data_IF_084831922032
#
_entry.id   IF_084831922032
#
_cell.length_a   1.000
_cell.length_b   1.000
_cell.length_c   1.000
_cell.angle_alpha   90.00
_cell.angle_beta   90.00
_cell.angle_gamma   90.00
#
_symmetry.space_group_name_H-M   'P 1'
#
loop_
_entity.id
_entity.type
_entity.pdbx_description
1 polymer ?
#
# COMPACT_ATOMS: atom_id res chain seq x y z
N UNK A 1 -53.98 -6.12 26.91
CA UNK A 1 -53.19 -6.30 28.17
C UNK A 1 -51.51 -6.34 28.00
N UNK A 2 -50.88 -5.60 28.35
CA UNK A 2 -49.47 -5.46 28.22
C UNK A 2 -49.14 -5.71 29.48
N UNK A 3 -48.38 -6.62 29.22
CA UNK A 3 -47.00 -6.91 30.03
C UNK A 3 -45.37 -6.23 29.93
N UNK A 4 -45.11 -5.74 30.83
CA UNK A 4 -43.82 -4.73 30.66
C UNK A 4 -42.77 -5.76 31.78
N UNK A 5 -41.53 -5.49 32.14
CA UNK A 5 -40.21 -5.93 33.05
C UNK A 5 -39.94 -7.26 32.97
N UNK A 6 -39.23 -7.14 34.43
CA UNK A 6 -38.44 -6.31 34.63
C UNK A 6 -36.70 -6.04 34.06
N UNK A 7 -35.75 -5.10 33.89
CA UNK A 7 -34.51 -5.35 34.47
C UNK A 7 -34.30 -4.96 35.92
N UNK A 8 -32.92 -5.66 35.74
CA UNK A 8 -31.71 -5.84 36.89
C UNK A 8 -30.56 -6.39 36.19
N UNK A 9 -29.54 -5.29 35.99
CA UNK A 9 -28.99 -4.86 37.25
C UNK A 9 -27.29 -5.00 37.43
N UNK A 10 -25.71 -5.15 36.91
CA UNK A 10 -25.08 -4.94 37.64
C UNK A 10 -23.95 -5.86 38.03
N UNK A 11 -22.93 -5.76 37.26
CA UNK A 11 -21.53 -6.19 37.90
C UNK A 11 -20.64 -6.11 36.64
N UNK A 12 -19.60 -5.65 36.34
CA UNK A 12 -18.48 -5.24 36.67
C UNK A 12 -16.94 -5.86 36.61
N UNK A 13 -16.23 -5.52 35.73
CA UNK A 13 -14.84 -5.94 34.62
C UNK A 13 -14.50 -4.78 34.31
N UNK A 14 -13.78 -4.20 34.77
CA UNK A 14 -12.88 -2.93 34.90
C UNK A 14 -11.43 -3.84 34.65
N UNK A 15 -11.32 -3.73 33.75
CA UNK A 15 -9.34 -3.99 33.31
C UNK A 15 -8.60 -3.34 34.04
N UNK A 16 -7.43 -3.76 34.77
CA UNK A 16 -6.53 -2.92 35.58
C UNK A 16 -5.63 -2.23 35.08
N UNK A 17 -5.45 -0.86 34.95
CA UNK A 17 -4.36 -0.08 34.73
C UNK A 17 -3.10 -0.22 35.81
N UNK A 18 -2.01 -1.01 35.35
CA UNK A 18 -1.18 -1.46 35.99
C UNK A 18 -0.47 -0.05 35.65
N UNK A 19 0.13 1.09 36.45
CA UNK A 19 0.74 1.68 36.42
C UNK A 19 2.35 1.31 37.23
N UNK A 20 3.29 1.44 36.58
CA UNK A 20 4.74 1.10 36.90
C UNK A 20 5.23 2.32 36.24
N UNK A 21 5.71 3.27 37.44
CA UNK A 21 6.66 4.41 37.51
C UNK A 21 8.09 3.76 37.99
N UNK A 22 8.98 4.26 36.87
CA UNK A 22 10.72 3.87 37.39
C UNK A 22 11.47 3.11 36.63
N UNK A 23 12.35 3.57 35.69
CA UNK A 23 12.97 5.13 36.17
C UNK A 23 14.56 5.37 35.35
N UNK A 24 14.29 6.11 34.56
CA UNK A 24 15.51 6.94 33.31
C UNK A 24 16.88 5.98 33.14
N UNK A 25 17.15 5.80 31.71
CA UNK A 25 18.16 5.58 31.73
C UNK A 25 18.33 5.89 30.01
N UNK A 26 19.53 6.84 30.16
CA UNK A 26 19.79 7.53 28.51
C UNK A 26 20.09 6.82 27.58
N UNK A 27 19.18 6.87 26.65
CA UNK A 27 20.42 7.18 25.24
C UNK A 27 19.00 7.59 23.62
N UNK A 28 19.76 8.41 22.99
CA UNK A 28 18.91 9.47 22.44
C UNK A 28 18.11 8.00 20.78
N UNK A 29 16.77 8.86 20.70
CA UNK A 29 16.40 8.41 19.42
C UNK A 29 16.08 9.89 18.67
N UNK A 30 16.23 10.07 17.30
CA UNK A 30 16.27 11.23 16.68
C UNK A 30 14.56 11.54 16.70
N UNK A 31 14.85 13.38 16.69
CA UNK A 31 13.34 13.39 16.83
C UNK A 31 12.78 13.55 15.16
N UNK A 32 11.40 13.37 15.07
CA UNK A 32 11.04 13.20 13.48
C UNK A 32 10.11 14.55 13.58
N UNK A 33 10.51 15.54 12.50
CA UNK A 33 9.81 16.48 12.66
C UNK A 33 8.85 16.46 11.35
N UNK A 34 7.93 15.96 11.44
CA UNK A 34 7.07 16.31 10.31
C UNK A 34 6.66 17.81 10.00
N UNK A 35 6.58 18.18 8.71
CA UNK A 35 5.84 19.49 8.50
C UNK A 35 4.56 19.84 8.38
N UNK A 36 4.18 20.87 9.08
CA UNK A 36 2.59 21.31 8.73
C UNK A 36 2.47 22.37 8.33
N UNK A 37 1.36 22.05 6.47
CA UNK A 37 0.91 23.04 6.08
C UNK A 37 1.32 23.97 5.96
N UNK A 38 1.42 24.53 4.80
CA UNK A 38 1.87 25.99 3.98
C UNK A 38 -0.02 27.04 3.92
N UNK A 39 -0.33 27.41 5.05
CA UNK A 39 -1.49 27.94 4.37
C UNK A 39 -1.80 29.33 4.97
N UNK A 40 -0.85 29.91 4.10
CA UNK A 40 -1.57 31.86 3.59
C UNK A 40 -0.71 31.73 2.72
N UNK A 41 -1.09 31.52 1.53
CA UNK A 41 -0.70 32.16 0.15
C UNK A 41 -1.15 33.65 0.42
N UNK A 42 -0.57 34.93 0.57
CA UNK A 42 -0.25 36.12 0.41
C UNK A 42 -0.44 35.93 -1.52
N UNK A 43 -1.24 36.68 -1.91
CA UNK A 43 -1.42 36.79 -3.39
C UNK A 43 0.06 36.95 -3.78
N UNK A 44 0.63 36.46 -4.52
CA UNK A 44 1.93 36.84 -5.48
C UNK A 44 1.28 36.64 -6.47
N UNK A 45 0.36 37.38 -7.24
CA UNK A 45 0.20 37.95 -8.80
C UNK A 45 1.09 37.00 -10.04
N UNK A 46 1.19 36.29 -10.87
CA UNK A 46 1.99 35.76 -11.75
C UNK A 46 2.09 37.24 -12.05
N UNK A 47 3.87 37.06 -12.83
CA UNK A 47 4.37 38.22 -13.39
C UNK A 47 3.29 38.73 -14.66
N UNK A 48 3.34 40.29 -14.98
CA UNK A 48 2.33 40.23 -16.55
C UNK A 48 3.21 39.86 -16.76
N UNK A 49 3.52 39.13 -18.52
CA UNK A 49 4.50 38.77 -19.54
C UNK A 49 4.15 40.43 -20.27
N UNK A 50 4.49 42.00 -20.05
CA UNK A 50 4.17 42.84 -20.85
C UNK A 50 5.43 44.08 -20.98
N UNK A 51 6.47 43.31 -21.45
CA UNK A 51 7.39 44.13 -22.41
C UNK A 51 8.20 43.22 -23.55
N UNK A 52 7.20 43.04 -24.28
CA UNK A 52 7.93 42.44 -25.81
C UNK A 52 7.28 43.50 -27.12
N UNK A 53 7.14 44.86 -26.75
CA UNK A 53 7.32 45.45 -27.71
C UNK A 53 8.12 46.97 -27.67
N UNK A 54 9.06 47.02 -27.21
CA UNK A 54 10.37 47.97 -27.34
C UNK A 54 11.54 47.70 -28.11
N UNK A 55 11.65 47.33 -29.87
CA UNK A 55 12.57 47.05 -30.19
C UNK A 55 14.02 47.84 -30.16
N UNK A 56 14.27 47.50 -29.03
CA UNK A 56 15.55 48.09 -28.31
C UNK A 56 16.69 46.31 -28.64
N UNK A 57 17.01 46.32 -30.07
CA UNK A 57 18.31 45.62 -30.38
C UNK A 57 19.85 45.88 -28.84
N UNK A 58 19.67 44.62 -28.46
CA UNK A 58 20.47 44.82 -27.79
C UNK A 58 22.01 44.88 -28.08
N UNK A 59 22.88 45.66 -27.80
CA UNK A 59 23.92 46.15 -28.11
C UNK A 59 25.01 44.80 -27.48
N UNK A 60 25.67 44.75 -28.73
CA UNK A 60 26.28 43.32 -28.81
C UNK A 60 27.66 43.66 -27.65
N UNK A 61 27.92 42.45 -26.76
CA UNK A 61 29.33 42.29 -26.25
C UNK A 61 29.94 42.85 -26.52
N UNK A 62 30.32 44.03 -25.59
CA UNK A 62 31.84 44.89 -26.26
C UNK A 62 32.62 44.48 -25.20
N UNK A 63 33.92 43.55 -25.83
CA UNK A 63 34.84 42.85 -25.27
C UNK A 63 35.43 44.30 -24.07
N UNK A 64 35.13 43.54 -23.31
CA UNK A 64 35.96 44.35 -21.49
C UNK A 64 37.44 44.65 -21.84
N UNK A 65 38.18 45.42 -22.58
CA UNK A 65 39.27 46.20 -22.08
C UNK A 65 39.40 46.86 -21.11
N UNK A 66 40.29 46.28 -19.85
CA UNK A 66 40.96 46.84 -18.91
C UNK A 66 41.72 48.36 -19.57
N UNK A 67 41.38 49.69 -20.23
CA UNK A 67 41.94 50.19 -20.44
C UNK A 67 42.61 51.26 -18.92
N UNK A 68 43.43 51.14 -18.40
CA UNK A 68 44.16 51.59 -17.47
C UNK A 68 44.86 52.88 -18.29
N UNK A 69 43.71 53.83 -17.97
CA UNK A 69 43.70 55.30 -18.36
C UNK A 69 44.35 56.11 -17.76
N UNK A 70 45.49 56.90 -17.71
CA UNK A 70 46.70 58.24 -16.86
C UNK A 70 45.79 58.85 -16.71
N UNK A 71 46.00 59.20 -15.50
CA UNK A 71 45.18 60.26 -14.99
C UNK A 71 46.25 61.33 -14.85
N UNK A 72 46.51 61.75 -16.92
CA UNK A 72 46.83 63.28 -16.87
C UNK A 72 45.69 63.93 -16.85
N UNK A 73 46.06 64.42 -15.07
CA UNK A 73 45.05 65.54 -14.58
C UNK A 73 45.69 66.61 -15.45
N UNK A 74 45.57 67.38 -16.26
CA UNK A 74 46.24 68.71 -16.92
C UNK A 74 44.90 68.82 -18.15
N UNK A 75 43.93 69.62 -17.13
CA UNK A 75 42.42 69.88 -17.92
C UNK A 75 43.39 70.94 -18.82
N UNK A 76 43.55 70.56 -20.19
CA UNK A 76 43.68 71.77 -21.10
C UNK A 76 42.88 72.98 -21.59
N UNK A 77 42.92 74.09 -21.02
CA UNK A 77 42.06 75.10 -21.52
C UNK A 77 42.37 75.65 -21.88
N UNK A 78 43.05 75.14 -22.64
CA UNK A 78 43.76 76.25 -23.98
C UNK A 78 44.67 77.68 -23.49
N UNK A 79 45.66 78.15 -24.09
CA UNK A 79 46.17 79.47 -23.71
C UNK A 79 45.25 80.48 -23.50
N UNK A 80 44.89 81.33 -22.96
CA UNK A 80 44.21 82.80 -22.69
C UNK A 80 45.22 83.81 -23.51
N UNK A 81 44.50 83.93 -24.68
CA UNK A 81 44.95 84.96 -25.42
C UNK A 81 45.27 86.16 -24.37
N UNK A 82 46.60 87.16 -24.97
CA UNK A 82 46.78 88.19 -23.99
C UNK A 82 45.92 89.28 -23.92
N UNK A 83 46.26 90.04 -22.86
CA UNK A 83 45.23 91.71 -23.72
C UNK A 83 45.77 92.41 -24.47
N UNK A 84 47.00 92.34 -24.34
CA UNK A 84 48.06 93.09 -25.83
C UNK A 84 47.72 92.40 -27.27
N UNK A 85 47.66 90.96 -26.80
CA UNK A 85 47.59 90.50 -28.27
C UNK A 85 46.29 90.80 -29.30
N UNK A 86 45.43 90.46 -27.74
CA UNK A 86 43.87 90.85 -28.61
C UNK A 86 43.50 92.50 -28.86
N UNK A 87 44.12 93.23 -28.10
CA UNK A 87 44.34 94.51 -28.34
C UNK A 87 44.96 94.81 -30.34
N UNK A 88 46.47 94.29 -29.74
CA UNK A 88 47.28 94.37 -31.19
C UNK A 88 46.12 93.58 -32.46
N UNK A 89 45.16 92.90 -32.26
CA UNK A 89 44.43 92.08 -33.32
C UNK A 89 43.09 92.86 -33.47
N UNK A 90 42.87 93.70 -32.55
CA UNK A 90 41.91 94.45 -33.12
C UNK A 90 42.35 95.92 -33.69
N UNK A 91 43.60 96.02 -34.10
CA UNK A 91 44.04 97.35 -34.39
C UNK A 91 44.35 98.59 -33.64
N UNK A 92 44.35 98.04 -32.29
CA UNK A 92 44.07 99.18 -30.91
C UNK A 92 45.24 99.31 -30.27
N UNK A 93 45.88 100.57 -29.88
CA UNK A 93 47.31 100.47 -28.81
C UNK A 93 47.12 101.39 -27.98
N UNK A 94 47.39 101.02 -27.02
CA UNK A 94 47.83 101.58 -25.70
C UNK A 94 48.68 102.66 -25.83
N UNK A 95 48.46 103.82 -24.48
CA UNK A 95 49.70 104.86 -24.49
C UNK A 95 50.84 104.73 -24.38
N UNK A 96 51.48 103.36 -23.88
CA UNK A 96 53.24 103.13 -23.45
C UNK A 96 53.75 101.64 -24.45
N UNK A 97 52.36 101.61 -25.71
CA UNK A 97 52.59 100.18 -26.42
C UNK A 97 53.82 100.74 -27.66
N UNK A 98 54.70 99.78 -28.70
CA UNK A 98 55.63 100.63 -29.43
C UNK A 98 54.70 100.88 -30.88
N UNK A 99 55.11 101.61 -31.81
CA UNK A 99 54.33 102.23 -32.83
C UNK A 99 54.37 100.86 -33.82
N UNK A 100 53.04 100.19 -33.84
CA UNK A 100 52.80 99.77 -35.45
C UNK A 100 52.11 100.59 -36.41
N UNK A 101 52.44 100.18 -37.61
CA UNK A 101 52.04 101.12 -38.83
C UNK A 101 50.29 99.81 -38.95
N UNK A 102 49.43 101.46 -38.95
CA UNK A 102 47.93 101.06 -39.46
C UNK A 102 47.14 100.61 -37.92
N UNK A 103 47.51 101.15 -36.68
CA UNK A 103 46.86 100.77 -35.12
C UNK A 103 46.24 101.81 -34.85
N UNK A 104 45.46 102.07 -34.34
CA UNK A 104 44.26 102.67 -33.82
C UNK A 104 44.91 103.39 -31.81
N UNK A 105 45.10 104.52 -31.77
CA UNK A 105 45.81 104.98 -30.71
C UNK A 105 44.71 105.15 -29.33
N UNK A 106 44.59 104.61 -28.35
CA UNK A 106 43.33 104.67 -27.24
C UNK A 106 43.80 105.89 -26.23
N UNK A 107 42.99 106.30 -25.66
CA UNK A 107 43.81 106.85 -24.14
C UNK A 107 43.23 105.86 -23.18
N UNK A 108 44.07 106.43 -21.85
CA UNK A 108 44.44 105.52 -21.06
C UNK A 108 43.34 105.06 -20.46
N UNK A 109 42.16 106.02 -20.10
CA UNK A 109 41.04 105.37 -19.56
C UNK A 109 40.28 104.30 -20.13
N UNK A 110 40.21 104.35 -21.59
CA UNK A 110 39.78 103.99 -23.13
C UNK A 110 40.55 102.37 -22.56
N UNK A 111 41.60 102.26 -22.46
CA UNK A 111 42.41 101.07 -22.32
C UNK A 111 41.96 100.30 -20.86
N UNK A 112 41.93 101.47 -19.85
CA UNK A 112 41.69 100.81 -18.57
C UNK A 112 39.91 100.09 -18.69
N UNK A 113 39.07 100.60 -19.43
CA UNK A 113 37.47 100.06 -19.58
C UNK A 113 37.72 98.78 -20.43
N UNK A 114 38.45 99.19 -21.39
CA UNK A 114 38.24 97.42 -22.72
C UNK A 114 39.24 96.52 -21.77
N UNK A 115 40.14 97.03 -20.62
CA UNK A 115 41.23 96.11 -20.24
C UNK A 115 39.86 95.32 -19.18
N UNK A 116 39.07 95.81 -18.56
CA UNK A 116 38.30 95.29 -17.23
C UNK A 116 37.06 94.66 -18.07
N UNK A 117 36.68 95.10 -19.41
CA UNK A 117 35.39 94.31 -20.17
C UNK A 117 36.05 93.16 -20.47
N UNK A 118 37.45 92.70 -20.91
CA UNK A 118 38.05 91.48 -21.85
C UNK A 118 38.45 90.85 -20.33
N UNK A 119 39.07 91.23 -19.75
CA UNK A 119 39.01 90.22 -17.91
C UNK A 119 37.65 89.74 -17.88
N UNK A 120 36.57 90.48 -17.81
CA UNK A 120 35.36 90.06 -17.79
C UNK A 120 34.62 88.85 -18.61
N UNK A 121 35.22 89.17 -20.24
CA UNK A 121 34.70 88.03 -21.07
C UNK A 121 35.50 86.72 -20.96
N UNK A 122 36.65 87.17 -20.74
CA UNK A 122 37.84 85.86 -20.62
C UNK A 122 37.54 85.10 -19.29
N UNK A 123 37.07 85.78 -17.98
CA UNK A 123 36.53 85.15 -17.24
C UNK A 123 35.58 83.90 -17.36
N UNK A 124 34.45 84.65 -18.23
CA UNK A 124 33.17 84.40 -18.72
C UNK A 124 33.15 82.90 -19.62
N UNK A 125 34.42 83.26 -20.21
CA UNK A 125 35.10 82.11 -21.46
C UNK A 125 35.33 80.78 -20.85
N UNK A 126 36.10 81.33 -19.90
CA UNK A 126 36.87 79.98 -18.94
C UNK A 126 35.71 79.56 -18.01
N UNK A 127 34.95 80.18 -17.39
CA UNK A 127 33.81 79.94 -16.49
C UNK A 127 32.54 78.60 -17.75
N UNK A 128 32.51 79.23 -18.81
CA UNK A 128 31.90 78.69 -20.17
C UNK A 128 32.40 76.57 -20.33
N UNK A 129 34.13 76.92 -20.53
CA UNK A 129 34.76 75.58 -20.74
C UNK A 129 34.74 74.83 -19.73
N UNK A 130 34.49 75.64 -17.84
CA UNK A 130 34.90 75.02 -16.99
C UNK A 130 33.13 74.11 -16.81
N UNK A 131 32.18 74.80 -17.63
CA UNK A 131 30.69 74.37 -17.20
C UNK A 131 30.58 73.12 -18.11
N UNK A 132 31.41 73.24 -19.09
CA UNK A 132 31.07 71.88 -20.29
C UNK A 132 32.10 71.00 -20.01
N UNK A 133 32.85 71.15 -19.47
CA UNK A 133 33.76 69.69 -19.10
C UNK A 133 33.31 69.11 -18.00
N UNK A 134 32.82 70.09 -16.85
CA UNK A 134 31.88 69.49 -16.10
C UNK A 134 30.56 68.85 -16.51
N UNK A 135 30.05 69.12 -17.06
CA UNK A 135 29.13 68.21 -18.02
C UNK A 135 29.20 67.40 -18.56
N UNK A 136 30.36 66.99 -19.51
CA UNK A 136 31.26 65.91 -20.19
C UNK A 136 31.59 64.52 -19.01
N UNK A 137 31.76 65.36 -17.92
CA UNK A 137 32.25 64.49 -17.00
C UNK A 137 31.28 63.62 -16.20
N UNK A 138 30.11 64.63 -15.79
CA UNK A 138 29.01 64.08 -15.43
C UNK A 138 28.56 63.29 -15.77
N UNK A 139 28.04 63.44 -17.70
CA UNK A 139 28.02 62.51 -18.09
C UNK A 139 28.57 60.72 -18.75
N UNK A 140 30.04 60.93 -18.58
CA UNK A 140 30.52 60.13 -18.59
C UNK A 140 30.35 58.97 -17.05
N UNK A 141 30.20 59.87 -16.30
CA UNK A 141 29.98 59.54 -15.10
C UNK A 141 28.74 58.97 -14.93
N UNK A 142 27.50 59.24 -15.02
CA UNK A 142 26.08 58.86 -15.69
C UNK A 142 26.09 57.19 -16.82
N UNK A 143 27.51 56.95 -17.69
CA UNK A 143 27.47 56.40 -18.85
C UNK A 143 28.21 55.12 -18.20
N UNK A 144 28.86 55.20 -17.20
CA UNK A 144 29.76 54.46 -16.72
C UNK A 144 29.07 53.69 -15.60
N UNK A 145 28.16 54.53 -14.61
CA UNK A 145 26.86 53.87 -13.57
C UNK A 145 25.79 53.39 -14.49
N UNK A 146 25.56 53.71 -15.46
CA UNK A 146 24.55 52.80 -16.13
C UNK A 146 24.71 51.83 -17.07
N UNK A 147 25.97 51.45 -17.11
CA UNK A 147 26.84 50.09 -17.84
C UNK A 147 27.01 49.09 -16.84
N UNK A 148 27.71 49.64 -15.61
CA UNK A 148 27.96 49.33 -14.45
C UNK A 148 25.97 48.48 -13.99
N UNK A 149 24.95 48.90 -13.72
CA UNK A 149 23.94 48.94 -13.20
C UNK A 149 23.29 47.73 -13.93
N UNK A 150 23.73 48.25 -15.52
CA UNK A 150 23.30 46.87 -16.86
C UNK A 150 24.08 45.50 -16.49
N UNK A 151 25.26 45.55 -16.28
CA UNK A 151 26.11 44.59 -15.62
C UNK A 151 25.77 44.25 -14.57
N UNK A 152 25.35 44.29 -13.52
CA UNK A 152 25.14 44.22 -12.71
C UNK A 152 23.68 43.22 -12.81
N UNK A 153 22.52 43.99 -13.30
CA UNK A 153 21.25 43.31 -13.63
C UNK A 153 21.32 42.36 -14.96
N UNK A 154 22.33 42.27 -15.70
CA UNK A 154 22.30 40.84 -16.49
C UNK A 154 22.38 39.73 -15.33
N UNK A 155 23.76 39.97 -14.61
CA UNK A 155 24.37 38.70 -13.99
C UNK A 155 23.32 38.24 -12.82
N UNK A 156 22.60 39.42 -12.63
CA UNK A 156 21.72 38.76 -11.33
C UNK A 156 20.63 37.94 -12.27
N UNK A 157 19.82 38.15 -13.05
CA UNK A 157 18.82 37.92 -14.23
C UNK A 157 19.33 36.36 -14.76
N UNK A 158 21.31 36.04 -14.66
CA UNK A 158 21.36 34.84 -15.51
C UNK A 158 21.24 33.86 -13.87
N UNK A 159 22.09 34.38 -12.89
CA UNK A 159 22.12 33.53 -11.89
C UNK A 159 21.16 33.12 -10.97
N UNK A 160 20.18 34.43 -11.49
CA UNK A 160 18.54 33.80 -11.10
C UNK A 160 17.60 33.01 -11.87
N UNK A 161 17.79 33.12 -12.94
CA UNK A 161 17.48 32.49 -13.72
C UNK A 161 17.94 30.93 -13.96
N UNK A 162 19.13 30.54 -13.48
CA UNK A 162 20.11 29.41 -13.46
C UNK A 162 19.72 29.01 -12.30
N UNK A 163 19.24 29.42 -11.17
CA UNK A 163 18.69 28.56 -9.79
C UNK A 163 17.23 28.67 -9.73
N UNK A 164 16.48 29.17 -10.98
CA UNK A 164 15.35 28.57 -11.23
C UNK A 164 14.89 27.06 -12.04
N UNK A 165 16.33 27.72 -12.45
CA UNK A 165 15.86 26.01 -13.66
C UNK A 165 16.50 25.07 -13.19
N UNK A 166 17.52 25.06 -11.92
CA UNK A 166 17.91 23.93 -11.06
C UNK A 166 17.14 23.52 -10.27
N UNK A 167 16.43 24.51 -9.58
CA UNK A 167 14.63 23.80 -8.74
C UNK A 167 14.79 23.15 -9.46
N UNK A 168 13.81 23.94 -10.34
CA UNK A 168 12.71 23.06 -11.57
C UNK A 168 13.11 21.86 -11.88
N UNK A 169 14.31 21.44 -12.13
CA UNK A 169 14.84 20.45 -12.76
C UNK A 169 15.33 19.09 -11.71
N UNK A 170 15.68 19.71 -10.41
CA UNK A 170 15.30 19.08 -8.80
C UNK A 170 13.58 18.43 -8.60
N UNK A 171 12.96 19.58 -8.89
CA UNK A 171 11.45 19.28 -8.58
C UNK A 171 10.95 18.29 -9.75
N UNK A 172 10.81 18.19 -10.69
CA UNK A 172 10.91 17.29 -12.09
C UNK A 172 11.48 15.49 -11.26
N UNK A 173 12.80 15.76 -11.17
CA UNK A 173 13.89 14.30 -10.90
C UNK A 173 13.26 13.78 -9.45
N UNK A 174 12.67 14.44 -8.71
CA UNK A 174 11.80 14.30 -7.10
C UNK A 174 10.19 13.58 -7.37
N UNK A 175 9.80 14.44 -8.71
CA UNK A 175 8.12 13.65 -8.88
C UNK A 175 8.04 12.47 -9.68
N UNK A 176 9.58 12.52 -10.18
CA UNK A 176 9.57 10.90 -11.59
C UNK A 176 10.42 9.95 -10.14
N UNK A 177 10.78 10.24 -9.16
CA UNK A 177 11.15 8.69 -8.39
C UNK A 177 10.00 8.94 -7.32
N UNK A 178 8.98 9.95 -7.20
CA UNK A 178 8.13 9.34 -5.85
C UNK A 178 7.31 8.41 -7.43
N UNK A 179 6.89 9.32 -8.34
CA UNK A 179 6.06 8.29 -9.66
C UNK A 179 6.51 6.58 -9.42
N UNK A 180 7.71 6.52 -9.39
CA UNK A 180 8.24 5.63 -9.92
C UNK A 180 8.17 4.50 -8.55
N UNK A 181 7.99 5.17 -7.10
CA UNK A 181 8.45 4.66 -5.92
C UNK A 181 6.48 4.44 -5.61
N UNK A 182 5.99 4.99 -6.56
CA UNK A 182 4.33 5.14 -5.93
C UNK A 182 4.09 3.59 -7.39
N UNK A 183 4.31 3.37 -8.18
CA UNK A 183 4.21 2.33 -9.33
C UNK A 183 4.71 0.87 -9.05
N UNK A 184 5.41 0.98 -7.83
CA UNK A 184 6.38 -0.09 -6.88
C UNK A 184 5.35 -0.49 -6.06
N UNK A 185 5.13 0.55 -5.35
CA UNK A 185 3.94 0.20 -4.40
C UNK A 185 3.10 -0.59 -4.79
N UNK A 186 2.15 -0.01 -5.74
CA UNK A 186 1.21 -0.01 -6.49
C UNK A 186 1.23 -2.06 -6.83
N UNK A 187 2.46 -2.15 -7.46
CA UNK A 187 2.87 -3.72 -8.19
C UNK A 187 2.76 -4.79 -6.88
N UNK A 188 3.59 -4.13 -5.75
CA UNK A 188 3.61 -5.12 -4.33
C UNK A 188 2.22 -5.37 -3.63
N UNK A 189 1.20 -4.11 -3.78
CA UNK A 189 -0.19 -4.30 -3.31
C UNK A 189 -0.94 -5.37 -3.96
N UNK A 190 -0.58 -5.05 -5.44
CA UNK A 190 -1.54 -6.09 -5.97
C UNK A 190 -1.03 -7.71 -6.26
N UNK A 191 0.46 -7.64 -5.67
CA UNK A 191 0.70 -8.96 -5.82
C UNK A 191 0.31 -9.42 -4.49
N UNK A 192 0.25 -8.78 -3.38
CA UNK A 192 -0.22 -8.97 -2.69
C UNK A 192 -1.60 -9.58 -2.08
N UNK A 193 -2.52 -8.40 -2.85
CA UNK A 193 -3.63 -8.77 -3.27
C UNK A 193 -3.80 -10.16 -4.10
N UNK A 194 -3.33 -10.55 -5.13
CA UNK A 194 -3.53 -12.11 -5.58
C UNK A 194 -2.79 -12.86 -4.94
N UNK A 195 -1.75 -12.78 -3.93
CA UNK A 195 -1.39 -13.95 -3.12
C UNK A 195 -2.62 -14.34 -1.75
N UNK A 196 -3.37 -13.11 -1.68
CA UNK A 196 -4.71 -13.46 -0.88
C UNK A 196 -5.49 -13.98 -1.62
N UNK A 197 -5.65 -13.53 -2.41
CA UNK A 197 -6.86 -14.06 -3.27
C UNK A 197 -6.70 -15.54 -3.37
N UNK A 198 -5.70 -16.05 -3.55
CA UNK A 198 -5.39 -17.54 -4.10
C UNK A 198 -5.33 -18.45 -3.04
N UNK A 199 -4.91 -17.95 -1.60
CA UNK A 199 -4.80 -18.22 -0.42
C UNK A 199 -6.46 -18.58 0.12
N UNK A 200 -7.37 -17.70 -0.18
CA UNK A 200 -8.59 -17.64 -0.38
C UNK A 200 -9.31 -19.26 -1.07
N UNK A 201 -8.88 -19.02 -2.27
CA UNK A 201 -9.12 -20.07 -2.99
C UNK A 201 -8.92 -21.53 -2.82
N UNK A 202 -7.46 -21.86 -2.01
CA UNK A 202 -6.87 -22.95 -1.58
C UNK A 202 -7.95 -23.00 -0.03
N UNK A 203 -8.43 -22.60 0.83
CA UNK A 203 -8.78 -22.36 1.80
C UNK A 203 -10.43 -23.20 1.32
N UNK A 204 -10.72 -22.30 0.39
CA UNK A 204 -12.27 -22.76 0.07
C UNK A 204 -12.24 -23.91 -0.72
N UNK A 205 -10.97 -24.54 -1.30
CA UNK A 205 -11.32 -25.81 -1.67
C UNK A 205 -11.11 -26.54 -0.79
N UNK A 206 -10.32 -26.90 0.55
CA UNK A 206 -9.98 -27.32 1.58
C UNK A 206 -11.03 -27.35 2.56
N UNK A 207 -12.08 -26.45 2.27
CA UNK A 207 -13.37 -26.48 3.18
C UNK A 207 -14.12 -27.13 2.57
N UNK A 208 -14.51 -27.66 0.82
CA UNK A 208 -15.29 -28.25 0.27
C UNK A 208 -15.00 -30.15 0.43
N UNK A 209 -13.53 -30.45 0.45
CA UNK A 209 -12.71 -31.14 0.06
C UNK A 209 -13.21 -31.61 1.96
N UNK A 210 -13.54 -30.88 3.16
CA UNK A 210 -13.36 -31.70 4.11
C UNK A 210 -14.95 -31.68 4.29
N UNK A 211 -16.06 -30.66 3.71
CA UNK A 211 -17.17 -30.97 3.51
C UNK A 211 -17.43 -32.50 2.87
N UNK A 212 -17.37 -32.84 2.09
CA UNK A 212 -16.76 -34.23 1.48
C UNK A 212 -16.82 -35.48 2.00
N UNK A 213 -15.18 -35.24 2.58
CA UNK A 213 -15.00 -36.17 3.19
C UNK A 213 -16.17 -36.10 4.46
N UNK A 214 -16.66 -35.68 5.12
CA UNK A 214 -17.96 -35.44 6.53
C UNK A 214 -19.70 -35.79 5.67
N UNK A 215 -19.58 -35.80 4.68
CA UNK A 215 -20.47 -36.68 3.64
C UNK A 215 -20.25 -38.37 3.50
N UNK A 216 -18.95 -38.29 2.77
CA UNK A 216 -18.60 -39.54 3.15
C UNK A 216 -19.02 -40.23 4.31
N UNK A 217 -18.30 -39.91 5.51
CA UNK A 217 -18.50 -40.23 6.79
C UNK A 217 -19.72 -40.74 7.07
N UNK A 218 -20.48 -39.66 7.10
CA UNK A 218 -22.20 -39.79 7.74
C UNK A 218 -22.59 -40.60 6.63
N UNK A 219 -22.93 -41.54 5.34
CA UNK A 219 -22.90 -42.23 4.27
C UNK A 219 -22.33 -43.69 5.29
N UNK A 220 -21.04 -43.68 5.76
CA UNK A 220 -20.65 -44.91 5.88
C UNK A 220 -21.22 -45.14 7.19
N UNK A 221 -21.78 -44.79 8.33
CA UNK A 221 -22.39 -44.12 9.61
C UNK A 221 -23.54 -45.11 9.08
N UNK A 222 -24.24 -44.46 8.20
CA UNK A 222 -25.97 -45.36 8.06
C UNK A 222 -25.91 -46.36 7.40
N UNK A 223 -24.40 -46.79 6.59
CA UNK A 223 -24.15 -48.17 6.10
C UNK A 223 -24.24 -49.08 7.10
N UNK A 224 -23.24 -48.84 8.08
CA UNK A 224 -22.78 -49.58 9.12
C UNK A 224 -24.08 -49.57 10.47
N UNK A 225 -25.03 -48.72 10.64
CA UNK A 225 -25.68 -49.17 11.17
C UNK A 225 -26.96 -49.63 10.30
N UNK A 226 -27.41 -49.90 8.88
CA UNK A 226 -28.11 -50.41 8.05
C UNK A 226 -27.50 -52.14 8.63
N UNK A 227 -26.14 -52.57 8.57
CA UNK A 227 -25.59 -53.38 8.67
C UNK A 227 -25.86 -54.32 9.86
N UNK A 228 -25.62 -53.25 11.19
CA UNK A 228 -26.04 -53.92 12.60
C UNK A 228 -27.38 -54.47 12.45
N UNK A 229 -28.16 -53.48 12.04
CA UNK A 229 -29.67 -54.13 12.08
C UNK A 229 -29.87 -54.91 11.13
N UNK A 230 -29.28 -55.57 10.28
CA UNK A 230 -29.12 -56.70 9.81
C UNK A 230 -28.80 -57.64 10.33
N UNK A 231 -27.83 -57.67 11.21
CA UNK A 231 -27.02 -58.89 11.89
C UNK A 231 -28.01 -59.31 13.14
N UNK A 232 -28.72 -57.61 13.57
CA UNK A 232 -29.18 -57.82 14.90
C UNK A 232 -30.47 -58.87 14.04
N UNK A 233 -31.18 -58.86 13.57
CA UNK A 233 -32.30 -59.33 12.62
C UNK A 233 -32.03 -61.04 11.87
N UNK A 234 -31.01 -61.47 11.86
CA UNK A 234 -29.74 -62.54 11.68
C UNK A 234 -30.18 -63.74 12.82
N UNK A 235 -29.52 -62.41 13.80
CA UNK A 235 -29.15 -63.16 15.22
C UNK A 235 -30.51 -63.73 15.64
N UNK A 236 -31.71 -62.75 15.49
CA UNK A 236 -32.97 -63.14 16.07
C UNK A 236 -33.16 -64.90 15.23
N UNK A 237 -33.37 -64.26 13.63
CA UNK A 237 -33.96 -65.49 13.06
C UNK A 237 -32.98 -66.86 13.13
N UNK A 238 -31.66 -67.01 13.39
CA UNK A 238 -30.80 -67.81 13.74
C UNK A 238 -31.22 -68.41 15.93
N UNK A 239 -31.95 -67.27 16.24
CA UNK A 239 -32.55 -67.79 17.31
C UNK A 239 -33.84 -68.78 17.56
N UNK A 240 -34.68 -68.05 16.64
CA UNK A 240 -36.11 -68.61 16.53
C UNK A 240 -35.95 -69.64 15.45
N UNK A 241 -34.88 -70.05 14.75
CA UNK A 241 -34.78 -71.33 14.19
C UNK A 241 -33.89 -72.58 14.90
N UNK A 242 -33.27 -71.90 16.05
CA UNK A 242 -32.94 -72.77 17.64
C UNK A 242 -33.80 -73.22 18.19
N UNK A 243 -35.00 -72.41 18.29
CA UNK A 243 -36.13 -72.80 19.30
C UNK A 243 -36.89 -73.68 18.41
N UNK A 244 -36.96 -73.48 16.94
CA UNK A 244 -37.94 -74.54 16.33
C UNK A 244 -37.37 -75.97 16.29
N UNK A 245 -35.78 -76.19 15.80
CA UNK A 245 -35.05 -77.27 16.16
C UNK A 245 -35.18 -77.95 17.52
N UNK A 246 -35.08 -77.19 18.02
CA UNK A 246 -35.10 -77.97 19.76
C UNK A 246 -36.66 -78.73 19.86
N UNK A 247 -37.83 -77.82 19.35
CA UNK A 247 -39.12 -78.41 19.81
C UNK A 247 -39.43 -79.71 19.08
N UNK A 248 -39.05 -79.38 17.35
CA UNK A 248 -38.90 -80.74 16.72
C UNK A 248 -37.77 -81.81 17.34
N UNK A 249 -36.82 -81.39 18.06
CA UNK A 249 -36.08 -82.65 18.72
C UNK A 249 -36.80 -82.96 19.45
N UNK A 250 -37.49 -82.38 20.63
CA UNK A 250 -38.37 -83.34 21.53
C UNK A 250 -39.76 -83.88 20.98
N UNK A 251 -40.37 -83.71 19.99
CA UNK A 251 -41.12 -83.96 19.02
C UNK A 251 -40.69 -85.23 18.56
N UNK A 252 -39.51 -85.15 17.97
CA UNK A 252 -39.12 -86.40 17.96
C UNK A 252 -38.77 -87.61 19.20
N UNK A 253 -38.45 -87.09 20.20
CA UNK A 253 -38.43 -87.95 21.05
C UNK A 253 -39.62 -88.58 21.51
N UNK A 254 -40.66 -87.61 21.84
CA UNK A 254 -41.46 -88.25 22.41
C UNK A 254 -42.51 -89.49 21.21
N UNK A 255 -42.13 -89.42 19.80
CA UNK A 255 -42.15 -90.03 18.71
C UNK A 255 -41.81 -91.47 19.43
N UNK A 256 -40.57 -91.24 19.49
CA UNK A 256 -39.62 -92.71 19.69
C UNK A 256 -40.07 -92.98 21.12
N UNK A 257 -40.58 -92.67 21.83
CA UNK A 257 -41.38 -93.18 23.64
C UNK A 257 -42.28 -93.33 22.82
N UNK A 258 -43.31 -93.18 22.30
CA UNK A 258 -44.20 -93.59 21.89
C UNK A 258 -44.34 -94.76 20.68
N UNK A 259 -43.29 -95.14 19.92
CA UNK A 259 -43.25 -95.81 19.23
C UNK A 259 -42.63 -97.34 19.94
N UNK A 260 -41.61 -96.64 21.29
CA UNK A 260 -40.92 -98.20 21.95
C UNK A 260 -42.61 -98.62 22.99
N UNK A 261 -43.17 -97.73 22.86
CA UNK A 261 -44.32 -97.69 23.88
C UNK A 261 -45.46 -98.94 23.23
N UNK A 262 -45.31 -98.33 21.76
CA UNK A 262 -46.87 -99.40 20.93
C UNK A 262 -45.73 -100.93 20.74
N UNK A 263 -44.34 -100.99 20.29
CA UNK A 263 -43.37 -102.24 20.30
C UNK A 263 -43.58 -102.89 21.53
N UNK A 264 -43.41 -103.01 22.79
CA UNK A 264 -43.56 -103.16 23.64
C UNK A 264 -45.44 -103.75 24.39
N UNK A 265 -46.38 -102.82 23.64
CA UNK A 265 -47.39 -103.64 23.75
C UNK A 265 -48.19 -104.67 22.59
N UNK A 266 -47.05 -104.38 21.52
CA UNK A 266 -47.49 -105.51 20.50
C UNK A 266 -47.13 -106.82 20.66
N UNK A 267 -45.82 -106.51 22.19
CA UNK A 267 -44.90 -107.66 22.33
C UNK A 267 -45.46 -108.53 23.53
N UNK A 268 -46.37 -107.21 24.29
CA UNK A 268 -47.36 -108.14 25.15
C UNK A 268 -48.15 -109.17 24.89
N UNK A 269 -49.11 -108.26 23.98
CA UNK A 269 -50.08 -108.73 23.09
C UNK A 269 -49.65 -110.17 22.28
N UNK A 270 -48.32 -110.38 21.69
CA UNK A 270 -47.99 -111.40 20.88
C UNK A 270 -47.62 -112.46 22.25
N UNK A 271 -47.43 -112.32 23.22
CA UNK A 271 -46.93 -113.14 24.39
C UNK A 271 -48.16 -113.69 25.19
N UNK A 272 -49.19 -112.71 25.27
CA UNK A 272 -50.63 -113.10 25.44
C UNK A 272 -51.23 -114.47 24.89
N UNK A 273 -50.89 -113.41 23.46
CA UNK A 273 -51.26 -115.04 22.32
C UNK A 273 -51.09 -116.17 22.16
N UNK A 274 -48.87 -116.32 23.08
CA UNK A 274 -48.55 -117.41 22.77
C UNK A 274 -48.64 -118.12 23.93
N UNK A 275 -49.51 -117.34 25.21
CA UNK A 275 -50.01 -117.97 26.51
C UNK A 275 -51.56 -118.34 26.00
N UNK A 276 -52.32 -118.04 25.32
CA UNK A 276 -53.49 -118.41 24.88
C UNK A 276 -53.57 -119.48 24.25
N UNK A 277 -52.83 -119.36 22.86
CA UNK A 277 -52.07 -120.86 22.60
C UNK A 277 -51.32 -122.09 23.07
N UNK A 278 -50.76 -122.11 24.29
CA UNK A 278 -50.09 -122.82 25.09
C UNK A 278 -51.19 -122.88 25.89
N UNK A 279 -52.35 -122.34 26.17
CA UNK A 279 -53.22 -122.95 27.15
C UNK A 279 -54.15 -123.34 26.09
N UNK A 280 -54.27 -122.92 24.87
CA UNK A 280 -55.55 -123.96 24.35
C UNK A 280 -54.46 -125.39 23.60
N UNK A 281 -53.12 -125.33 23.65
CA UNK A 281 -52.44 -126.58 23.55
C UNK A 281 -52.74 -127.70 24.68
N UNK A 282 -52.47 -126.68 26.35
CA UNK A 282 -52.95 -127.73 27.18
C UNK A 282 -54.25 -128.24 27.61
N UNK A 283 -55.21 -127.14 27.19
CA UNK A 283 -56.72 -127.79 27.39
C UNK A 283 -56.88 -128.88 26.32
N UNK A 284 -56.17 -128.79 24.82
CA UNK A 284 -56.26 -130.19 23.52
C UNK A 284 -55.87 -130.94 24.52
N UNK A 285 -54.77 -131.33 24.96
CA UNK A 285 -53.83 -132.15 25.32
C UNK A 285 -54.50 -132.76 26.65
N UNK A 286 -54.95 -131.80 27.65
CA UNK A 286 -56.12 -132.27 28.56
C UNK A 286 -57.43 -133.25 28.16
N UNK A 287 -57.92 -132.79 27.47
CA UNK A 287 -58.93 -133.31 26.40
C UNK A 287 -58.85 -134.86 25.38
N UNK A 288 -57.67 -134.90 24.91
CA UNK A 288 -57.40 -135.87 24.62
C UNK A 288 -56.44 -136.63 25.73
N UNK A 289 -56.20 -136.53 27.50
CA UNK A 289 -55.71 -137.55 27.98
C UNK A 289 -57.11 -138.00 28.75
N UNK A 290 -57.80 -137.17 28.46
CA UNK A 290 -59.85 -137.43 28.99
C UNK A 290 -60.16 -138.43 28.14
N UNK A 291 -59.79 -138.50 26.75
CA UNK A 291 -60.40 -138.80 25.71
C UNK A 291 -59.96 -140.44 25.98
N UNK A 292 -58.15 -140.44 26.29
CA UNK A 292 -57.54 -141.59 26.33
C UNK A 292 -58.10 -142.52 27.95
N UNK A 293 -58.29 -141.63 28.50
CA UNK A 293 -58.43 -142.04 29.70
C UNK A 293 -59.66 -143.00 29.52
N UNK A 294 -61.23 -142.22 29.28
CA UNK A 294 -62.15 -143.18 28.59
C UNK A 294 -62.12 -144.21 27.72
N UNK A 295 -60.82 -144.25 26.22
CA UNK A 295 -60.37 -145.30 25.99
C UNK A 295 -60.32 -146.49 26.89
N UNK A 296 -59.51 -145.95 27.45
CA UNK A 296 -58.58 -147.27 28.63
C UNK A 296 -59.27 -148.03 29.28
N UNK A 297 -60.52 -146.97 29.97
CA UNK A 297 -61.69 -147.58 30.67
C UNK A 297 -62.78 -148.62 29.88
N UNK A 298 -62.78 -148.10 28.57
CA UNK A 298 -64.03 -149.38 27.70
C UNK A 298 -62.82 -150.20 27.33
N UNK A 299 -61.30 -150.26 27.34
CA UNK A 299 -60.37 -151.38 27.16
C UNK A 299 -60.23 -152.23 29.16
N UNK A 300 -60.26 -151.63 29.47
CA UNK A 300 -60.75 -152.72 30.67
C UNK A 300 -61.64 -153.30 31.26
N UNK A 301 -63.25 -152.85 30.02
CA UNK A 301 -64.21 -153.70 30.42
C UNK A 301 -64.38 -154.40 29.38
N UNK A 302 -63.35 -155.28 28.69
CA UNK A 302 -63.83 -156.41 27.79
C UNK A 302 -62.40 -157.64 28.74
#
# INVERSE_FOLDING_TARGET
SRFKGPTVGRAGGGSPRVRSNLSKSSFGSPVVIAPPSAGRARNIAPAPSLMRDLGLQSPRTVDMMDAEMSYDDDVNFGAQESFGDWLARCGLRGPADASAHGSLRISQSQRDELEHVWCNAAEADTLRRLVENLKDSELDIARREQLANGAWAHDFEEATAKAWSGKVEAATAAEMAAKAELDRKAGEAEAAAAAAAAERCRVAAAAVESGELRGELREAMMAAEGQRRRAERLEADVRDAAAESADLASQLADARRALTDAERRVSAANARVMEAEAAARAERAAYDSSVTAVTASMESER
#
